data_IF_949352030545
#
_entry.id   IF_949352030545
#
_cell.length_a   1.000
_cell.length_b   1.000
_cell.length_c   1.000
_cell.angle_alpha   90.00
_cell.angle_beta   90.00
_cell.angle_gamma   90.00
#
_symmetry.space_group_name_H-M   'P 1'
#
loop_
_entity.id
_entity.type
_entity.pdbx_description
1 polymer ?
#
# COMPACT_ATOMS: atom_id res chain seq x y z
N UNK A 1 -19.30 -12.86 8.80
CA UNK A 1 -18.15 -13.18 8.17
C UNK A 1 -17.97 -12.01 7.03
N UNK A 2 -17.04 -11.11 7.00
CA UNK A 2 -16.15 -10.28 5.59
C UNK A 2 -14.71 -11.11 5.77
N UNK A 3 -14.68 -10.76 4.08
CA UNK A 3 -13.44 -11.46 3.30
C UNK A 3 -12.66 -10.40 2.39
N UNK A 4 -12.00 -10.02 2.37
CA UNK A 4 -11.55 -9.11 1.39
C UNK A 4 -10.02 -10.11 0.56
N UNK A 5 -10.26 -10.23 -0.40
CA UNK A 5 -9.16 -10.68 -1.73
C UNK A 5 -7.92 -9.81 -1.84
N UNK A 6 -6.86 -10.03 -1.63
CA UNK A 6 -5.89 -8.90 -2.20
C UNK A 6 -4.56 -9.83 -2.27
N UNK A 7 -4.98 -10.21 -3.96
CA UNK A 7 -4.14 -11.52 -4.53
C UNK A 7 -3.77 -12.65 -3.98
N UNK A 8 -2.53 -13.28 -3.80
CA UNK A 8 -2.71 -14.14 -3.12
C UNK A 8 -2.91 -14.50 -1.84
N UNK A 9 -3.07 -12.79 -0.72
CA UNK A 9 -2.99 -13.18 0.68
C UNK A 9 -4.87 -12.51 0.45
N UNK A 10 -5.42 -12.70 1.87
CA UNK A 10 -6.93 -12.53 2.26
C UNK A 10 -6.49 -11.91 3.42
N UNK A 11 -7.52 -11.13 3.60
CA UNK A 11 -8.23 -10.29 5.05
C UNK A 11 -9.23 -11.09 5.73
N UNK A 12 -9.77 -11.44 6.30
CA UNK A 12 -10.76 -12.15 6.97
C UNK A 12 -11.09 -11.35 8.63
N UNK A 13 -12.41 -10.90 8.55
CA UNK A 13 -12.92 -10.53 9.70
C UNK A 13 -14.10 -11.01 10.32
N UNK A 14 -14.36 -11.84 11.78
CA UNK A 14 -15.06 -12.65 12.21
C UNK A 14 -15.46 -11.54 13.21
N UNK A 15 -16.56 -11.24 13.65
CA UNK A 15 -17.84 -10.82 14.73
C UNK A 15 -18.18 -12.35 15.58
N UNK A 16 -17.72 -12.42 16.62
CA UNK A 16 -18.02 -13.68 17.55
C UNK A 16 -19.39 -13.00 18.57
N UNK A 17 -20.25 -13.14 18.18
CA UNK A 17 -21.47 -13.48 18.88
C UNK A 17 -21.55 -11.64 19.41
N UNK A 18 -21.00 -10.74 18.82
CA UNK A 18 -21.16 -9.54 18.89
C UNK A 18 -20.30 -9.03 20.28
N UNK A 19 -19.13 -9.86 20.60
CA UNK A 19 -18.46 -9.69 21.55
C UNK A 19 -16.73 -9.49 21.04
N UNK A 20 -16.51 -10.15 20.12
CA UNK A 20 -15.17 -9.81 19.93
C UNK A 20 -14.79 -10.20 18.36
N UNK A 21 -14.30 -8.65 17.99
CA UNK A 21 -13.77 -8.38 16.66
C UNK A 21 -12.35 -9.12 16.12
N UNK A 22 -12.23 -10.10 15.16
CA UNK A 22 -11.14 -10.94 15.00
C UNK A 22 -10.96 -10.85 13.49
N UNK A 23 -9.67 -10.48 13.29
CA UNK A 23 -8.62 -9.80 12.53
C UNK A 23 -7.82 -10.97 11.42
N UNK A 24 -8.16 -11.53 10.61
CA UNK A 24 -6.79 -12.76 10.19
C UNK A 24 -6.64 -12.53 9.06
N UNK A 25 -4.81 -12.23 8.77
CA UNK A 25 -4.31 -12.68 7.40
C UNK A 25 -4.08 -13.61 7.23
N UNK A 26 -4.10 -14.17 5.80
CA UNK A 26 -3.71 -15.74 5.18
C UNK A 26 -3.51 -15.24 3.85
N UNK A 27 -2.06 -16.12 3.59
CA UNK A 27 -1.80 -15.90 2.23
C UNK A 27 -1.23 -17.13 2.04
N UNK A 28 -1.79 -17.52 0.92
CA UNK A 28 -1.09 -18.78 0.05
C UNK A 28 0.32 -18.89 -0.76
N UNK A 29 0.62 -17.97 -1.25
CA UNK A 29 2.01 -17.59 -1.58
C UNK A 29 2.55 -16.88 -0.76
N UNK A 30 4.35 -16.47 0.05
CA UNK A 30 4.49 -16.30 0.60
C UNK A 30 5.82 -15.36 -0.31
N UNK A 31 5.75 -15.97 -1.30
CA UNK A 31 6.76 -15.06 -2.38
C UNK A 31 5.93 -14.04 -2.87
N UNK A 32 4.86 -13.81 -2.83
CA UNK A 32 4.37 -12.58 -3.37
C UNK A 32 4.69 -11.28 -2.13
N UNK A 33 4.92 -11.86 -1.26
CA UNK A 33 6.09 -10.52 -0.33
C UNK A 33 7.00 -10.08 -0.20
N UNK A 34 7.28 -8.83 -0.39
CA UNK A 34 8.56 -8.96 -0.63
C UNK A 34 9.34 -8.05 0.78
N UNK A 35 10.36 -8.12 0.66
CA UNK A 35 11.49 -6.99 1.78
C UNK A 35 12.72 -6.86 1.79
N UNK A 36 13.01 -6.14 2.32
CA UNK A 36 14.76 -5.86 1.83
C UNK A 36 15.78 -6.81 2.62
N UNK A 37 16.29 -7.37 1.98
CA UNK A 37 17.37 -8.78 2.34
C UNK A 37 18.87 -8.77 1.40
N UNK A 38 19.37 -9.11 2.19
CA UNK A 38 20.79 -9.52 1.23
C UNK A 38 20.08 -10.18 0.08
N UNK A 39 20.85 -10.72 -1.35
CA UNK A 39 20.64 -11.34 -2.17
C UNK A 39 21.97 -11.40 -2.61
N UNK A 40 22.30 -13.00 -2.89
CA UNK A 40 23.40 -13.38 -3.73
C UNK A 40 23.37 -13.12 -5.14
N UNK A 41 24.04 -12.50 -5.46
CA UNK A 41 24.13 -12.05 -7.31
C UNK A 41 24.99 -13.18 -8.14
N UNK A 42 24.69 -14.16 -9.41
CA UNK A 42 25.57 -15.05 -9.91
C UNK A 42 26.96 -15.06 -9.94
N UNK A 43 27.68 -13.53 -9.17
CA UNK A 43 29.03 -12.93 -8.88
C UNK A 43 29.37 -13.63 -7.84
N UNK A 44 28.52 -13.75 -6.78
CA UNK A 44 29.09 -14.36 -5.39
C UNK A 44 29.01 -12.86 -4.93
N UNK A 45 28.68 -11.70 -5.85
CA UNK A 45 28.46 -10.54 -4.24
C UNK A 45 27.08 -10.88 -3.39
N UNK A 46 27.12 -9.98 -2.46
CA UNK A 46 25.76 -9.80 -1.80
C UNK A 46 25.40 -8.29 -1.74
N UNK A 47 24.20 -8.45 -1.89
CA UNK A 47 23.21 -6.78 -2.20
C UNK A 47 22.20 -6.90 -1.62
N UNK A 48 22.38 -5.84 -0.78
CA UNK A 48 20.32 -5.54 -0.12
C UNK A 48 20.12 -4.76 -1.07
N UNK A 49 19.00 -5.92 -1.27
CA UNK A 49 17.84 -5.08 -1.93
C UNK A 49 16.13 -5.37 -1.57
N UNK A 50 15.13 -5.24 -2.63
CA UNK A 50 13.85 -5.42 -2.50
C UNK A 50 13.62 -7.02 -2.77
N UNK A 51 13.04 -8.16 -2.65
CA UNK A 51 13.40 -9.12 -2.96
C UNK A 51 11.77 -10.45 -2.07
N UNK A 52 11.40 -11.24 -3.22
CA UNK A 52 10.55 -12.10 -2.73
C UNK A 52 10.67 -12.34 -0.77
N UNK A 53 10.14 -12.57 -0.39
CA UNK A 53 10.17 -13.80 0.95
C UNK A 53 10.61 -14.82 0.59
N UNK A 54 11.85 -15.81 0.89
CA UNK A 54 12.01 -16.95 0.65
C UNK A 54 10.71 -18.33 1.53
N UNK A 55 10.71 -19.42 1.20
CA UNK A 55 9.88 -20.53 1.78
C UNK A 55 10.38 -20.92 2.90
N UNK A 56 10.72 -20.38 3.77
CA UNK A 56 12.04 -20.66 4.76
C UNK A 56 11.45 -20.11 6.36
N UNK A 57 11.96 -20.94 6.96
CA UNK A 57 11.37 -20.52 8.60
C UNK A 57 12.03 -19.28 9.19
N UNK A 58 13.51 -18.79 8.55
CA UNK A 58 13.91 -17.75 8.63
C UNK A 58 12.66 -16.40 8.38
N UNK A 59 12.14 -16.80 7.44
CA UNK A 59 11.49 -15.73 7.05
C UNK A 59 10.02 -15.52 8.04
N UNK A 60 9.77 -16.32 8.72
CA UNK A 60 8.82 -16.12 9.73
C UNK A 60 8.51 -15.00 10.54
N UNK A 61 9.59 -14.50 10.74
CA UNK A 61 9.73 -13.03 11.46
C UNK A 61 9.24 -11.71 10.68
N UNK A 62 9.84 -11.74 9.19
CA UNK A 62 9.71 -11.04 8.23
C UNK A 62 8.05 -10.69 7.91
N UNK A 63 7.62 -12.10 8.06
CA UNK A 63 6.14 -12.64 7.32
C UNK A 63 5.42 -12.09 8.57
N UNK A 64 5.85 -12.22 9.42
CA UNK A 64 4.58 -11.79 10.80
C UNK A 64 5.00 -10.84 11.19
N UNK A 65 5.44 -10.23 10.90
CA UNK A 65 5.49 -8.35 10.79
C UNK A 65 5.22 -7.92 9.61
N UNK A 66 5.04 -8.32 8.65
CA UNK A 66 3.86 -7.64 7.09
C UNK A 66 2.55 -7.55 7.68
N UNK A 67 2.32 -9.14 8.14
CA UNK A 67 1.08 -9.86 8.32
C UNK A 67 0.09 -8.92 9.60
N UNK A 68 1.13 -8.79 10.50
CA UNK A 68 0.42 -7.50 11.66
C UNK A 68 -0.04 -6.01 11.40
N UNK A 69 0.96 -5.84 10.54
CA UNK A 69 1.03 -4.56 9.85
C UNK A 69 -0.49 -4.50 8.92
N UNK A 70 -0.68 -5.43 8.27
CA UNK A 70 -1.73 -5.43 7.53
C UNK A 70 -3.01 -5.46 8.44
N UNK A 71 -3.04 -6.04 9.06
CA UNK A 71 -4.45 -6.21 10.06
C UNK A 71 -4.71 -4.74 11.20
N UNK A 72 -3.36 -4.12 11.46
CA UNK A 72 -3.51 -3.02 12.11
C UNK A 72 -3.93 -1.92 11.67
N UNK A 73 -3.76 -1.83 10.03
CA UNK A 73 -4.33 -1.07 8.84
C UNK A 73 -5.44 -1.23 8.90
N UNK A 74 -5.97 -2.25 8.58
CA UNK A 74 -7.49 -2.70 8.27
C UNK A 74 -8.27 -2.24 9.81
N UNK A 75 -8.11 -2.88 11.10
CA UNK A 75 -8.26 -2.37 12.18
C UNK A 75 -8.34 -0.86 12.29
N UNK A 76 -7.72 0.06 11.50
CA UNK A 76 -7.66 1.64 11.44
C UNK A 76 -8.70 1.80 10.99
N UNK A 77 -8.42 1.73 9.26
CA UNK A 77 -9.30 1.87 8.63
C UNK A 77 -11.00 1.50 8.86
N UNK A 78 -11.19 0.17 9.80
CA UNK A 78 -12.72 0.05 9.96
C UNK A 78 -13.25 1.33 11.30
N UNK A 79 -12.23 1.47 12.15
CA UNK A 79 -12.03 2.64 13.04
C UNK A 79 -12.84 3.72 12.70
N UNK A 80 -11.97 4.54 11.56
CA UNK A 80 -12.39 5.06 10.83
C UNK A 80 -13.71 5.35 9.58
N UNK A 81 -14.40 4.66 9.79
CA UNK A 81 -15.94 4.14 9.04
C UNK A 81 -16.95 4.60 9.96
N UNK A 82 -16.59 4.94 11.45
CA UNK A 82 -17.94 5.68 12.11
C UNK A 82 -18.09 7.36 12.15
N UNK A 83 -16.80 7.83 11.39
CA UNK A 83 -16.89 9.27 11.07
C UNK A 83 -17.33 9.92 10.20
N UNK A 84 -18.28 10.13 9.20
CA UNK A 84 -18.55 10.66 8.28
C UNK A 84 -17.98 11.67 7.55
N UNK A 85 -17.74 12.74 8.83
CA UNK A 85 -17.03 13.71 8.91
C UNK A 85 -15.36 13.76 8.32
N UNK A 86 -14.90 12.85 8.86
CA UNK A 86 -13.10 12.14 8.28
C UNK A 86 -13.24 12.16 7.09
N UNK A 87 -14.12 11.36 5.82
CA UNK A 87 -14.40 11.42 4.68
C UNK A 87 -14.20 12.11 3.84
N UNK A 88 -15.33 13.03 4.60
CA UNK A 88 -15.06 14.47 3.74
C UNK A 88 -14.34 15.73 4.23
N UNK A 89 -13.81 15.29 4.85
CA UNK A 89 -12.38 16.16 5.63
C UNK A 89 -11.28 15.94 4.27
N UNK A 90 -10.82 14.54 4.64
CA UNK A 90 -9.80 13.46 4.05
C UNK A 90 -9.79 14.15 2.44
N UNK A 91 -11.22 13.88 1.95
CA UNK A 91 -11.37 14.57 0.34
C UNK A 91 -11.43 16.04 0.30
N UNK A 92 -11.74 16.69 1.01
CA UNK A 92 -11.38 18.22 1.05
C UNK A 92 -10.06 18.65 0.68
N UNK A 93 -9.33 17.70 1.46
CA UNK A 93 -7.51 18.34 1.99
C UNK A 93 -7.07 17.52 0.81
N UNK A 94 -7.38 16.54 0.49
CA UNK A 94 -6.77 16.09 -1.21
C UNK A 94 -7.31 16.79 -2.21
N UNK A 95 -8.05 17.27 -2.75
CA UNK A 95 -8.71 18.25 -3.75
C UNK A 95 -7.94 19.71 -3.54
N UNK A 96 -7.60 20.04 -2.68
CA UNK A 96 -7.16 21.43 -2.53
C UNK A 96 -5.71 21.30 -2.52
N UNK A 97 -4.73 22.50 -2.95
CA UNK A 97 -3.18 22.50 -3.27
C UNK A 97 -3.05 22.76 -2.35
N UNK A 98 -1.48 22.18 -2.40
CA UNK A 98 -0.27 22.06 -0.79
C UNK A 98 0.68 22.77 -1.82
N UNK A 99 1.39 23.68 -1.06
CA UNK A 99 2.25 24.51 -1.10
C UNK A 99 3.84 23.98 -0.29
N UNK A 100 4.96 23.53 -0.99
CA UNK A 100 6.09 23.13 -0.61
C UNK A 100 7.31 24.14 -0.88
N UNK A 101 7.84 24.58 -0.48
CA UNK A 101 9.24 24.66 -0.75
C UNK A 101 9.19 26.23 -1.84
N UNK A 102 7.57 26.60 -1.46
CA UNK A 102 7.81 28.04 -2.78
C UNK A 102 6.89 27.67 -3.78
N UNK A 103 6.56 26.29 -4.12
CA UNK A 103 5.79 25.71 -5.21
C UNK A 103 5.29 25.23 -4.73
N UNK A 104 3.63 25.29 -5.78
CA UNK A 104 2.54 24.63 -5.60
C UNK A 104 1.84 23.80 -6.36
N UNK A 105 1.77 22.44 -5.87
CA UNK A 105 1.13 21.03 -6.03
C UNK A 105 -0.25 20.79 -6.44
N UNK A 106 -1.15 21.04 -7.20
CA UNK A 106 -2.42 20.94 -7.41
C UNK A 106 -3.22 19.60 -6.74
N UNK A 107 -4.33 19.99 -6.42
CA UNK A 107 -4.87 18.93 -5.57
C UNK A 107 -5.47 18.08 -6.42
N UNK A 108 -5.93 16.76 -5.95
CA UNK A 108 -6.13 15.74 -6.99
C UNK A 108 -7.64 15.60 -7.29
N UNK A 109 -8.53 16.09 -8.76
CA UNK A 109 -9.67 15.88 -8.56
C UNK A 109 -10.10 14.08 -9.46
N UNK A 110 -10.58 13.73 -8.45
CA UNK A 110 -11.32 12.46 -8.57
C UNK A 110 -12.07 12.44 -9.24
N UNK A 111 -12.83 13.26 -10.21
CA UNK A 111 -13.86 13.04 -11.58
C UNK A 111 -13.09 12.79 -12.47
N UNK A 112 -11.84 13.60 -12.60
CA UNK A 112 -11.20 13.13 -13.81
C UNK A 112 -9.88 11.94 -14.20
N UNK A 113 -10.78 11.33 -15.09
CA UNK A 113 -10.66 10.05 -15.73
C UNK A 113 -9.11 9.93 -15.07
N UNK A 114 -7.97 10.62 -15.43
CA UNK A 114 -6.61 9.94 -15.24
C UNK A 114 -6.48 10.19 -13.60
N UNK A 115 -7.02 10.67 -12.70
CA UNK A 115 -6.62 10.43 -11.48
C UNK A 115 -7.67 9.48 -10.75
N UNK A 116 -8.78 9.42 -11.64
CA UNK A 116 -10.00 8.17 -10.67
C UNK A 116 -9.16 6.72 -11.44
N UNK A 117 -8.31 6.54 -12.26
CA UNK A 117 -7.87 4.93 -12.40
C UNK A 117 -6.56 5.09 -11.74
N UNK A 118 -5.84 6.25 -11.48
CA UNK A 118 -4.73 6.27 -10.48
C UNK A 118 -5.01 5.69 -8.95
N UNK A 119 -6.18 6.50 -8.45
CA UNK A 119 -6.71 5.56 -6.99
C UNK A 119 -7.49 4.34 -6.89
N UNK A 120 -8.06 3.93 -8.33
CA UNK A 120 -8.30 2.69 -8.11
C UNK A 120 -7.28 2.05 -8.33
N UNK A 121 -6.07 2.34 -8.73
CA UNK A 121 -4.64 1.23 -8.60
C UNK A 121 -4.51 0.94 -7.43
N UNK A 122 -4.32 2.58 -6.63
CA UNK A 122 -4.08 2.79 -5.17
C UNK A 122 -4.99 1.98 -4.35
N UNK A 123 -6.26 1.95 -4.29
CA UNK A 123 -7.37 1.25 -3.78
C UNK A 123 -6.97 -0.28 -3.91
N UNK A 124 -5.90 -0.62 -4.48
CA UNK A 124 -5.64 -2.26 -4.85
C UNK A 124 -5.27 -2.44 -3.47
N UNK A 125 -5.66 -3.82 -2.57
CA UNK A 125 -5.61 -4.14 -1.43
C UNK A 125 -3.77 -4.58 -1.35
N UNK A 126 -3.39 -5.35 -2.60
CA UNK A 126 -2.26 -5.80 -2.42
C UNK A 126 -1.03 -4.86 -1.81
N UNK A 127 -1.38 -3.06 -2.06
CA UNK A 127 -0.11 -2.28 -1.56
C UNK A 127 -0.11 -2.05 -0.63
N UNK A 128 -1.24 -2.46 -0.14
CA UNK A 128 -1.67 -2.47 1.57
C UNK A 128 -0.66 -3.25 2.50
N UNK A 129 0.26 -4.16 1.77
CA UNK A 129 0.78 -5.55 1.97
C UNK A 129 2.39 -5.20 2.40
N UNK A 130 2.84 -4.92 0.62
CA UNK A 130 3.73 -5.10 0.30
C UNK A 130 4.40 -3.93 0.21
N UNK A 131 3.59 -2.81 -0.38
CA UNK A 131 3.92 -1.77 -1.11
C UNK A 131 4.01 -1.14 -2.18
N UNK A 132 4.17 -0.01 -3.08
CA UNK A 132 3.99 -0.12 -4.06
C UNK A 132 5.19 0.94 -4.99
N UNK A 133 5.91 0.64 -5.93
CA UNK A 133 7.28 1.15 -6.67
C UNK A 133 6.44 1.91 -7.85
N UNK A 134 7.15 3.15 -8.67
CA UNK A 134 7.10 3.39 -9.98
C UNK A 134 6.22 2.31 -11.14
N UNK A 135 7.62 1.72 -10.99
CA UNK A 135 7.10 0.29 -12.17
C UNK A 135 6.40 -0.20 -11.67
N UNK A 136 5.25 -0.56 -10.84
CA UNK A 136 4.05 -1.06 -10.70
C UNK A 136 2.59 -0.43 -11.03
N UNK A 137 3.06 1.16 -10.47
CA UNK A 137 1.95 2.25 -11.15
C UNK A 137 2.13 1.90 -12.60
N UNK A 138 3.05 1.87 -13.70
CA UNK A 138 3.15 1.83 -15.12
C UNK A 138 2.47 0.59 -15.25
N UNK A 139 2.43 -0.34 -14.92
CA UNK A 139 2.05 -1.93 -15.25
C UNK A 139 0.72 -1.71 -15.07
N UNK A 140 -0.13 -1.16 -13.86
CA UNK A 140 -1.64 -1.15 -13.99
C UNK A 140 -2.21 -0.10 -14.74
N UNK A 141 -1.54 1.15 -14.99
CA UNK A 141 -1.78 2.51 -15.53
C UNK A 141 -1.04 2.75 -17.08
N UNK A 142 -2.14 2.53 -18.04
CA UNK A 142 -1.80 2.28 -19.28
C UNK A 142 -1.05 4.08 -19.70
N UNK A 143 -0.66 3.76 -20.88
CA UNK A 143 0.69 4.60 -21.13
C UNK A 143 1.22 5.94 -20.05
N UNK A 144 1.27 5.32 -19.49
CA UNK A 144 1.72 6.09 -18.07
C UNK A 144 3.55 6.14 -17.83
N UNK A 145 3.72 7.37 -18.36
CA UNK A 145 5.63 7.78 -18.37
C UNK A 145 5.97 7.64 -16.74
N UNK A 146 7.58 7.04 -17.31
CA UNK A 146 8.37 7.16 -15.88
C UNK A 146 8.39 8.15 -15.39
N UNK A 147 8.29 9.52 -15.95
CA UNK A 147 8.63 11.02 -15.23
C UNK A 147 7.16 11.18 -14.43
N UNK A 148 6.29 10.98 -15.53
CA UNK A 148 4.88 10.96 -14.91
C UNK A 148 4.06 10.29 -14.00
N UNK A 149 4.67 9.21 -13.36
CA UNK A 149 4.88 8.29 -12.63
C UNK A 149 5.29 8.78 -11.73
N UNK A 150 6.68 8.79 -11.72
CA UNK A 150 7.91 10.09 -10.58
C UNK A 150 7.03 11.15 -9.74
N UNK A 151 6.73 11.97 -10.83
CA UNK A 151 5.37 13.50 -10.81
C UNK A 151 4.47 12.60 -9.54
N UNK A 152 3.76 11.57 -10.11
CA UNK A 152 2.36 11.31 -9.41
C UNK A 152 2.79 10.81 -7.77
N UNK A 153 3.76 10.25 -7.92
CA UNK A 153 4.19 9.62 -6.23
C UNK A 153 4.60 10.73 -5.48
N UNK A 154 5.38 11.85 -6.16
CA UNK A 154 5.54 12.92 -5.19
C UNK A 154 4.70 13.73 -5.12
N UNK A 155 3.66 13.50 -5.65
CA UNK A 155 2.19 14.74 -5.29
C UNK A 155 1.44 14.08 -4.35
N UNK A 156 1.49 12.97 -4.68
CA UNK A 156 1.02 11.73 -3.38
C UNK A 156 1.43 11.93 -2.26
N UNK A 157 2.71 11.84 -2.35
CA UNK A 157 4.01 12.40 -0.81
C UNK A 157 3.59 13.66 -0.82
N UNK A 158 3.69 14.39 -1.06
CA UNK A 158 3.12 15.84 -0.92
C UNK A 158 2.16 15.98 -0.08
N UNK A 159 0.59 15.32 -0.97
CA UNK A 159 -0.79 15.62 -0.19
C UNK A 159 -0.81 14.72 1.29
N UNK A 160 0.01 13.92 1.87
CA UNK A 160 0.48 12.65 2.77
C UNK A 160 -0.76 11.48 2.06
N UNK A 161 -0.68 11.78 1.33
CA UNK A 161 -1.53 9.91 0.90
C UNK A 161 -0.53 8.85 1.00
N UNK A 162 0.51 9.14 0.64
CA UNK A 162 1.26 7.56 0.73
C UNK A 162 2.84 8.32 1.91
N UNK A 163 3.02 7.13 2.25
CA UNK A 163 4.74 7.07 2.77
C UNK A 163 5.18 6.57 2.17
N UNK A 164 7.20 7.41 1.75
CA UNK A 164 8.07 6.55 1.57
C UNK A 164 8.58 5.56 2.73
N UNK A 165 8.70 4.65 2.39
CA UNK A 165 9.26 3.42 3.63
C UNK A 165 10.98 3.55 3.14
N UNK A 166 11.77 3.92 4.47
CA UNK A 166 13.11 4.29 4.32
C UNK A 166 13.47 2.71 4.07
N UNK A 167 14.60 2.91 3.39
CA UNK A 167 15.34 1.26 3.02
C UNK A 167 16.55 1.50 4.20
N UNK A 168 16.46 0.46 5.38
CA UNK A 168 17.37 -0.03 6.43
C UNK A 168 17.95 -0.78 5.37
#
# INVERSE_FOLDING_TARGET
RIRHHMGPASIKLYDKAGLIARVECTANDVTFFKHHRHVEQRTGERVFKLAPLRKSIYSLKDLRRLMHAANDRYLAFMACLDNPNAAQKALAKMAAPVKIKGCSLRGFDLFLDPYYQLFLTLARGEWSISGFRAGDLRRHIDRLTTGRAAYLIKRLRTHGLIKKIAHR
#
